data_IF_104893167159
#
_entry.id   IF_104893167159
#
_cell.length_a   1.000
_cell.length_b   1.000
_cell.length_c   1.000
_cell.angle_alpha   90.00
_cell.angle_beta   90.00
_cell.angle_gamma   90.00
#
_symmetry.space_group_name_H-M   'P 1'
#
loop_
_entity.id
_entity.type
_entity.pdbx_description
1 polymer ?
#
# COMPACT_ATOMS: atom_id res chain seq x y z
N UNK A 1 -13.67 26.13 2.47
CA UNK A 1 -13.79 25.36 3.73
C UNK A 1 -11.97 25.66 4.14
N UNK A 2 -11.99 26.52 4.85
CA UNK A 2 -10.27 26.77 5.83
C UNK A 2 -9.54 26.04 6.03
N UNK A 3 -8.28 25.93 5.98
CA UNK A 3 -7.44 25.05 6.20
C UNK A 3 -7.82 25.04 7.65
N UNK A 4 -7.92 24.30 8.84
CA UNK A 4 -7.67 24.60 10.29
C UNK A 4 -5.87 24.40 10.23
N UNK A 5 -5.12 25.22 11.09
CA UNK A 5 -4.37 25.84 11.70
C UNK A 5 -4.35 24.03 12.52
N UNK A 6 -3.67 22.91 11.90
CA UNK A 6 -3.22 21.76 12.80
C UNK A 6 -2.78 22.29 14.41
N UNK A 7 -3.52 21.55 15.30
CA UNK A 7 -3.04 22.18 17.04
C UNK A 7 -1.84 21.14 17.14
N UNK A 8 -1.08 22.38 18.12
CA UNK A 8 0.34 21.46 17.99
C UNK A 8 0.20 20.37 19.10
N UNK A 9 0.66 19.12 18.52
CA UNK A 9 1.47 17.79 19.07
C UNK A 9 0.99 18.22 20.66
N UNK A 10 0.28 16.93 21.27
CA UNK A 10 0.71 17.14 22.74
C UNK A 10 1.47 16.30 23.34
N UNK A 11 2.83 15.96 22.61
CA UNK A 11 3.52 14.95 23.41
C UNK A 11 4.97 15.22 21.84
N UNK A 12 6.07 14.62 22.06
CA UNK A 12 7.07 14.57 21.69
C UNK A 12 6.38 14.13 19.67
N UNK A 13 7.48 14.70 18.60
CA UNK A 13 7.24 13.83 17.64
C UNK A 13 7.79 12.62 17.46
N UNK A 14 8.65 12.01 18.01
CA UNK A 14 8.94 10.93 18.60
C UNK A 14 7.99 9.89 18.96
N UNK A 15 7.23 9.65 19.75
CA UNK A 15 6.18 9.81 20.56
C UNK A 15 4.91 9.34 19.40
N UNK A 16 4.40 10.61 18.47
CA UNK A 16 3.57 10.52 17.50
C UNK A 16 3.87 9.35 16.79
N UNK A 17 5.36 9.23 16.34
CA UNK A 17 5.90 8.47 15.21
C UNK A 17 5.66 6.87 15.88
N UNK A 18 5.82 6.46 16.93
CA UNK A 18 5.49 5.25 17.15
C UNK A 18 4.34 5.22 17.58
N UNK A 19 3.37 5.91 17.87
CA UNK A 19 1.62 5.97 18.31
C UNK A 19 1.39 5.35 16.83
N UNK A 20 1.46 6.42 15.71
CA UNK A 20 0.93 6.10 14.37
C UNK A 20 1.68 4.98 13.44
N UNK A 21 2.62 4.73 13.82
CA UNK A 21 3.06 3.49 13.55
C UNK A 21 2.66 2.23 13.61
N UNK A 22 1.40 1.77 14.52
CA UNK A 22 0.57 1.16 15.24
C UNK A 22 -0.32 1.52 14.56
N UNK A 23 -1.54 2.90 14.72
CA UNK A 23 -2.69 2.92 14.64
C UNK A 23 -2.82 3.20 12.41
N UNK A 24 -3.02 2.30 12.31
CA UNK A 24 -3.80 2.42 10.70
C UNK A 24 -4.84 2.68 10.53
N UNK A 25 -5.15 3.54 9.55
CA UNK A 25 -6.30 3.73 9.00
C UNK A 25 -6.92 2.57 7.93
N UNK A 26 -7.48 1.37 8.85
CA UNK A 26 -8.21 0.68 7.97
C UNK A 26 -9.64 0.60 8.03
N UNK A 27 -10.40 -0.08 6.94
CA UNK A 27 -11.20 -0.12 6.93
C UNK A 27 -12.16 -1.68 7.72
N UNK A 28 -13.27 -1.54 8.73
CA UNK A 28 -12.82 -2.98 9.42
C UNK A 28 -13.41 -4.02 8.98
N UNK A 29 -13.71 -4.28 7.63
CA UNK A 29 -13.92 -5.44 6.62
C UNK A 29 -12.70 -5.91 6.34
N UNK A 30 -11.90 -5.20 6.21
CA UNK A 30 -10.22 -5.54 5.46
C UNK A 30 -9.29 -5.92 6.43
N UNK A 31 -9.63 -5.57 8.09
CA UNK A 31 -8.62 -6.07 8.78
C UNK A 31 -8.15 -7.68 8.91
N UNK A 32 -8.72 -8.61 9.00
CA UNK A 32 -8.65 -9.69 8.73
C UNK A 32 -8.67 -10.47 6.85
N UNK A 33 -8.48 -9.18 6.01
CA UNK A 33 -8.22 -10.05 4.87
C UNK A 33 -6.81 -10.18 4.63
N UNK A 34 -6.86 -11.92 4.43
CA UNK A 34 -4.97 -11.90 3.70
C UNK A 34 -4.85 -11.49 2.28
N UNK A 35 -4.11 -10.95 3.09
CA UNK A 35 -2.96 -9.30 1.59
C UNK A 35 -3.11 -10.26 0.78
N UNK A 36 -1.95 -11.66 1.14
CA UNK A 36 -1.30 -12.45 -0.01
C UNK A 36 -2.15 -13.09 -0.73
N UNK A 37 -3.13 -14.00 -0.37
CA UNK A 37 -3.80 -14.55 -0.90
C UNK A 37 -4.77 -14.08 -1.55
N UNK A 38 -5.40 -12.74 -1.44
CA UNK A 38 -6.26 -11.71 -1.93
C UNK A 38 -4.89 -11.29 -3.34
N UNK A 39 -4.22 -11.42 -3.06
CA UNK A 39 -2.98 -10.77 -4.64
C UNK A 39 -2.92 -11.93 -5.33
N UNK A 40 -2.71 -12.66 -4.85
CA UNK A 40 -2.06 -14.30 -5.98
C UNK A 40 -3.47 -14.54 -6.71
N UNK A 41 -4.61 -14.36 -5.91
CA UNK A 41 -6.26 -14.64 -6.88
C UNK A 41 -6.13 -13.58 -8.08
N UNK A 42 -5.28 -12.67 -7.78
CA UNK A 42 -5.71 -11.59 -9.21
C UNK A 42 -4.70 -11.97 -10.38
N UNK A 43 -3.45 -12.87 -9.77
CA UNK A 43 -2.42 -13.27 -10.70
C UNK A 43 -2.87 -14.32 -12.08
N UNK A 44 -2.91 -14.43 -13.68
CA UNK A 44 -3.13 -14.89 -13.82
C UNK A 44 -1.97 -15.96 -14.79
N UNK A 45 -0.23 -15.48 -14.12
CA UNK A 45 0.28 -16.60 -14.87
C UNK A 45 1.50 -16.46 -13.75
N UNK A 46 2.41 -17.51 -13.37
CA UNK A 46 3.29 -18.13 -12.66
C UNK A 46 3.72 -16.93 -12.23
N UNK A 47 5.02 -15.92 -13.59
CA UNK A 47 5.40 -14.90 -13.61
C UNK A 47 5.00 -14.09 -12.18
N UNK A 48 3.79 -13.44 -12.43
CA UNK A 48 3.39 -12.58 -11.95
C UNK A 48 2.94 -12.96 -10.01
N UNK A 49 2.61 -14.82 -9.95
CA UNK A 49 2.64 -15.46 -8.64
C UNK A 49 4.03 -15.10 -8.03
N UNK A 50 4.85 -15.62 -8.86
CA UNK A 50 6.26 -15.70 -8.09
C UNK A 50 6.95 -13.83 -7.83
N UNK A 51 6.73 -12.95 -8.56
CA UNK A 51 6.70 -11.50 -8.39
C UNK A 51 5.48 -10.75 -6.74
N UNK A 52 4.36 -11.46 -6.90
CA UNK A 52 3.75 -11.49 -5.76
C UNK A 52 4.61 -12.01 -4.55
N UNK A 53 5.01 -12.86 -4.48
CA UNK A 53 5.28 -13.80 -3.27
C UNK A 53 6.72 -13.21 -2.93
N UNK A 54 7.59 -12.76 -4.07
CA UNK A 54 8.36 -12.21 -3.83
C UNK A 54 8.24 -10.41 -2.99
N UNK A 55 7.53 -9.58 -3.64
CA UNK A 55 7.33 -8.46 -2.52
C UNK A 55 6.08 -8.59 -1.44
N UNK A 56 5.87 -9.73 -1.47
CA UNK A 56 4.91 -10.00 0.04
C UNK A 56 5.67 -10.52 1.35
N UNK A 57 6.81 -11.13 0.93
CA UNK A 57 8.19 -11.86 1.47
C UNK A 57 8.35 -10.41 2.24
N UNK A 58 8.82 -9.72 1.70
CA UNK A 58 9.44 -7.90 1.85
C UNK A 58 8.98 -7.55 2.49
N UNK A 59 7.48 -7.07 2.38
CA UNK A 59 6.31 -6.85 3.20
C UNK A 59 5.96 -7.14 4.21
N UNK A 60 6.22 -8.69 4.80
CA UNK A 60 5.54 -9.67 6.12
C UNK A 60 7.11 -9.45 6.63
N UNK A 61 8.32 -9.13 6.02
CA UNK A 61 9.86 -9.03 6.61
C UNK A 61 9.73 -7.96 7.34
N UNK A 62 8.81 -6.52 7.08
CA UNK A 62 9.13 -5.10 7.29
C UNK A 62 7.41 -4.88 8.36
N UNK A 63 6.38 -6.06 8.79
CA UNK A 63 5.76 -5.82 9.35
C UNK A 63 4.85 -4.91 8.59
N UNK A 64 4.38 -4.91 7.25
CA UNK A 64 3.61 -3.61 6.46
C UNK A 64 2.86 -4.37 6.27
N UNK A 65 1.93 -5.13 6.54
CA UNK A 65 1.12 -6.23 5.86
C UNK A 65 -0.04 -4.89 6.18
N UNK A 66 -0.25 -4.27 7.66
CA UNK A 66 -1.30 -3.07 7.69
C UNK A 66 -1.00 -2.02 6.75
N UNK A 67 -0.17 -1.64 6.22
CA UNK A 67 0.13 -0.40 5.12
C UNK A 67 -0.88 -1.06 3.60
N UNK A 68 -0.71 -2.55 3.22
CA UNK A 68 -0.98 -2.74 2.11
C UNK A 68 -2.71 -2.51 2.15
N UNK A 69 -2.97 -3.48 3.99
CA UNK A 69 -4.89 -3.14 4.05
C UNK A 69 -5.53 -1.91 4.08
N UNK A 70 -4.28 -0.72 4.31
CA UNK A 70 -4.63 0.36 4.42
C UNK A 70 -4.77 1.31 2.57
N UNK A 71 -4.11 0.46 1.76
CA UNK A 71 -3.52 1.03 0.89
C UNK A 71 -5.24 0.41 0.04
N UNK A 72 -5.70 -0.45 0.18
CA UNK A 72 -6.60 -1.55 -0.41
C UNK A 72 -8.19 -0.59 -0.11
N UNK A 73 -7.95 -0.33 1.33
CA UNK A 73 -9.28 0.60 1.83
C UNK A 73 -9.29 1.80 1.08
N UNK A 74 -8.16 2.64 0.81
CA UNK A 74 -7.95 3.76 0.55
C UNK A 74 -8.46 3.71 -1.16
N UNK A 75 -7.68 2.65 -2.31
CA UNK A 75 -7.99 2.76 -3.16
C UNK A 75 -9.82 2.60 -3.32
N UNK A 76 -10.29 1.62 -2.55
CA UNK A 76 -11.84 1.31 -2.42
C UNK A 76 -12.68 2.77 -2.10
N UNK A 77 -12.61 3.38 -1.78
CA UNK A 77 -12.97 4.36 -0.91
C UNK A 77 -12.77 5.90 -2.23
N UNK A 78 -12.12 5.54 -2.87
CA UNK A 78 -11.49 6.93 -4.03
C UNK A 78 -12.50 6.14 -5.27
N UNK A 79 -12.88 4.59 -5.40
CA UNK A 79 -13.62 4.09 -6.78
C UNK A 79 -15.07 4.48 -5.93
N UNK A 80 -15.46 4.30 -5.19
CA UNK A 80 -16.64 4.42 -4.64
C UNK A 80 -17.09 6.05 -4.58
N UNK A 81 -16.07 6.86 -4.25
CA UNK A 81 -16.27 8.26 -3.95
C UNK A 81 -16.24 9.03 -5.33
N UNK A 82 -15.70 8.14 -6.78
CA UNK A 82 -15.48 8.84 -7.80
C UNK A 82 -14.17 10.02 -7.95
N UNK A 83 -13.58 9.30 -6.39
CA UNK A 83 -12.16 10.17 -6.59
C UNK A 83 -10.91 9.70 -7.78
N UNK A 84 -10.33 10.55 -8.55
CA UNK A 84 -9.46 10.03 -9.47
C UNK A 84 -8.10 10.57 -8.65
N UNK A 85 -7.01 9.28 -8.90
CA UNK A 85 -5.67 9.75 -8.35
C UNK A 85 -4.83 9.60 -9.26
N UNK A 86 -3.49 10.16 -9.12
CA UNK A 86 -2.63 10.07 -10.13
C UNK A 86 -2.15 8.84 -10.89
N UNK A 87 -1.57 8.47 -11.39
CA UNK A 87 -0.89 7.64 -12.79
C UNK A 87 0.54 6.90 -11.65
N UNK A 88 0.82 7.12 -10.61
CA UNK A 88 1.93 7.01 -9.76
C UNK A 88 3.31 7.91 -10.03
N UNK A 89 3.80 7.83 -8.97
CA UNK A 89 5.26 8.48 -8.95
C UNK A 89 6.22 7.99 -7.54
N UNK A 90 7.42 8.20 -8.36
CA UNK A 90 8.53 8.27 -7.18
C UNK A 90 8.74 6.25 -7.20
N UNK A 91 9.91 5.76 -6.22
CA UNK A 91 10.49 4.62 -6.19
C UNK A 91 8.73 3.58 -6.03
N UNK A 92 7.79 3.93 -5.70
CA UNK A 92 6.42 3.19 -5.14
C UNK A 92 6.15 2.36 -6.48
N UNK A 93 6.31 2.99 -7.85
CA UNK A 93 6.30 2.34 -8.76
C UNK A 93 6.62 1.29 -9.11
N UNK A 94 7.87 0.51 -8.80
CA UNK A 94 8.37 -0.58 -8.68
C UNK A 94 7.85 -1.62 -8.08
N UNK A 95 6.79 -1.21 -6.89
CA UNK A 95 5.84 -2.69 -6.99
C UNK A 95 5.07 -2.65 -7.64
N UNK A 96 5.03 -4.09 -7.82
CA UNK A 96 3.70 -4.71 -8.90
C UNK A 96 2.62 -5.18 -7.68
N UNK A 97 2.52 -5.38 -6.15
CA UNK A 97 1.56 -5.55 -5.09
C UNK A 97 1.00 -4.09 -5.53
N UNK A 98 1.46 -3.26 -5.61
CA UNK A 98 0.89 -1.81 -5.34
C UNK A 98 0.40 -1.40 -6.63
N UNK A 99 0.64 -1.85 -8.14
CA UNK A 99 0.05 -2.15 -9.14
C UNK A 99 -1.00 -2.79 -8.73
N UNK A 100 -1.27 -4.27 -8.28
CA UNK A 100 -2.76 -5.08 -8.29
C UNK A 100 -3.53 -4.28 -7.54
N UNK A 101 -3.17 -3.49 -6.25
CA UNK A 101 -4.44 -2.79 -5.55
C UNK A 101 -4.60 -1.68 -6.63
N UNK A 102 -3.97 -1.38 -7.31
CA UNK A 102 -4.57 -0.22 -8.14
C UNK A 102 -4.41 1.11 -7.83
N UNK A 103 -3.14 1.36 -6.78
CA UNK A 103 -2.42 2.49 -5.89
C UNK A 103 -1.93 3.40 -7.01
N UNK A 104 -1.33 2.58 -8.10
CA UNK A 104 -0.81 3.51 -9.28
C UNK A 104 -1.15 2.36 -10.43
N UNK A 105 -0.89 3.16 -11.98
CA UNK A 105 -0.62 2.78 -12.91
C UNK A 105 0.17 2.07 -13.80
N UNK A 106 1.12 1.60 -12.81
CA UNK A 106 2.35 1.37 -14.02
C UNK A 106 2.36 0.03 -13.57
N UNK A 107 3.27 -1.00 -14.71
CA UNK A 107 3.06 -2.60 -14.64
C UNK A 107 4.87 -2.27 -14.16
N UNK A 108 5.07 -2.70 -12.81
CA UNK A 108 6.45 -2.93 -12.59
C UNK A 108 6.97 -4.00 -13.37
N UNK A 109 6.51 -4.98 -13.29
CA UNK A 109 6.83 -6.35 -14.03
C UNK A 109 6.98 -6.54 -15.53
N UNK A 110 5.86 -5.86 -16.08
CA UNK A 110 6.12 -5.57 -17.75
C UNK A 110 7.47 -4.53 -17.93
N UNK A 111 8.08 -3.53 -17.25
CA UNK A 111 9.03 -2.49 -17.45
C UNK A 111 10.54 -3.22 -16.33
N UNK A 112 10.28 -4.51 -16.09
CA UNK A 112 11.49 -5.04 -15.12
C UNK A 112 12.34 -4.12 -14.09
N UNK A 113 11.17 -3.40 -13.22
CA UNK A 113 11.26 -2.30 -12.20
C UNK A 113 11.43 -3.24 -11.29
N UNK A 114 12.77 -3.07 -10.24
CA UNK A 114 13.27 -3.87 -9.14
C UNK A 114 12.05 -3.28 -8.13
N UNK A 115 11.40 -4.55 -7.22
CA UNK A 115 10.72 -3.98 -5.85
C UNK A 115 11.92 -3.16 -4.99
N UNK A 116 13.30 -4.12 -5.15
CA UNK A 116 14.05 -2.67 -4.15
C UNK A 116 14.73 -1.78 -4.54
N UNK A 117 14.31 -1.10 -5.01
CA UNK A 117 14.37 0.70 -5.79
C UNK A 117 13.56 1.31 -4.53
N UNK A 118 11.85 0.52 -3.90
CA UNK A 118 11.18 1.00 -3.39
C UNK A 118 11.06 0.40 -1.57
N UNK A 119 11.27 -0.99 -1.82
CA UNK A 119 11.91 -1.54 -0.39
C UNK A 119 13.63 -1.41 -0.31
N UNK A 120 14.19 -0.96 0.81
CA UNK A 120 15.60 -1.20 0.99
C UNK A 120 15.51 -1.57 2.06
#
# INVERSE_FOLDING_TARGET
MALRVPEPLSHSPEAEHRQRATQWLICEELRTLDVRDHLLALCTTDEQRDRVNEEMDLYEARELVPLLQTMICLVEHFKESGIVWGVGRGSSVASYVLYLIKVHRIDSLRFGLSIHEFLK
#
